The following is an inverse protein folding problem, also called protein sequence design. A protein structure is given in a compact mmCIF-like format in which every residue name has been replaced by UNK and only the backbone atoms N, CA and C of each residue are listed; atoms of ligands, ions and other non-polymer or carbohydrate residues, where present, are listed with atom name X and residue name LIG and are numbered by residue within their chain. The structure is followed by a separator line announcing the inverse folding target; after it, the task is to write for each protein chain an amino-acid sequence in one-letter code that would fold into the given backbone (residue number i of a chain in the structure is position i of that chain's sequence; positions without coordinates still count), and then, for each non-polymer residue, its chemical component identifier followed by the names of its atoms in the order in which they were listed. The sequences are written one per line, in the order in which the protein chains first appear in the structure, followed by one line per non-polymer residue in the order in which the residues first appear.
data_IF_453081915265
#
_entry.id   IF_453081915265
#
_cell.length_a   1.000
_cell.length_b   1.000
_cell.length_c   1.000
_cell.angle_alpha   90.00
_cell.angle_beta   90.00
_cell.angle_gamma   90.00
#
_symmetry.space_group_name_H-M   'P 1'
#
loop_
_entity.id
_entity.type
_entity.pdbx_description
1 polymer ?
#
# COMPACT_ATOMS: atom_id res chain seq x y z
N UNK A 1 15.87 -9.14 20.07
CA UNK A 1 14.55 -9.78 19.58
C UNK A 1 14.01 -8.37 18.35
N UNK A 2 13.49 -8.75 17.56
CA UNK A 2 13.02 -7.99 16.52
C UNK A 2 11.81 -6.99 17.14
N UNK A 3 10.80 -7.40 17.99
CA UNK A 3 9.89 -6.78 18.68
C UNK A 3 8.35 -7.29 17.71
N UNK A 4 8.70 -8.68 16.46
CA UNK A 4 7.50 -9.09 15.40
C UNK A 4 6.04 -9.78 17.16
N UNK A 5 5.39 -9.52 16.63
CA UNK A 5 4.37 -9.84 17.39
C UNK A 5 3.38 -10.21 16.19
N UNK A 6 3.18 -11.89 16.64
CA UNK A 6 2.52 -12.27 15.47
C UNK A 6 1.22 -13.62 16.58
N UNK A 7 0.22 -13.71 15.96
CA UNK A 7 -0.91 -14.49 16.63
C UNK A 7 -0.04 -16.18 16.04
N UNK A 8 -0.34 -16.58 16.98
CA UNK A 8 0.13 -18.33 16.87
C UNK A 8 -0.92 -19.25 16.42
N UNK A 9 -0.93 -20.12 15.62
CA UNK A 9 -1.77 -20.64 14.73
C UNK A 9 -3.05 -20.36 14.22
N UNK A 10 -3.31 -18.92 13.54
CA UNK A 10 -4.64 -18.66 13.24
C UNK A 10 -5.96 -18.68 12.12
N UNK A 11 -6.01 -20.15 12.97
CA UNK A 11 -6.73 -20.99 12.06
C UNK A 11 -8.30 -20.74 11.67
N UNK A 12 -8.38 -19.47 12.08
CA UNK A 12 -10.04 -18.75 11.85
C UNK A 12 -9.62 -18.31 10.34
N UNK A 13 -8.31 -17.86 10.01
CA UNK A 13 -8.06 -16.67 8.78
C UNK A 13 -9.16 -17.40 7.64
N UNK A 14 -9.26 -18.33 6.99
CA UNK A 14 -10.45 -18.55 5.98
C UNK A 14 -11.54 -18.07 6.32
N UNK A 15 -12.18 -18.05 7.16
CA UNK A 15 -13.83 -17.79 8.17
C UNK A 15 -13.51 -16.15 7.94
N UNK A 16 -12.05 -15.40 8.73
CA UNK A 16 -12.19 -14.17 8.85
C UNK A 16 -12.16 -13.31 7.36
N UNK A 17 -11.79 -14.12 6.45
CA UNK A 17 -11.73 -13.34 4.77
C UNK A 17 -12.82 -13.67 3.85
N UNK A 18 -14.07 -14.58 4.64
CA UNK A 18 -15.51 -14.48 3.64
C UNK A 18 -16.29 -13.62 2.75
N UNK A 19 -15.77 -12.17 4.03
CA UNK A 19 -15.93 -10.55 3.19
C UNK A 19 -14.07 -10.34 3.72
N UNK A 20 -13.67 -10.45 2.36
CA UNK A 20 -12.41 -9.63 2.14
C UNK A 20 -12.28 -8.03 2.95
N UNK A 21 -13.62 -7.24 2.97
CA UNK A 21 -13.34 -5.74 3.62
C UNK A 21 -14.48 -5.87 4.37
N UNK A 22 -14.50 -6.26 6.33
CA UNK A 22 -14.89 -5.98 7.16
C UNK A 22 -16.23 -4.60 6.70
N UNK A 23 -17.73 -5.08 6.97
CA UNK A 23 -18.44 -3.94 7.05
C UNK A 23 -18.73 -3.19 8.25
N UNK A 24 -17.37 -3.26 8.93
CA UNK A 24 -17.09 -2.00 9.79
C UNK A 24 -16.06 -1.27 9.37
N UNK A 25 -15.63 -1.55 8.61
CA UNK A 25 -14.10 -0.57 8.55
C UNK A 25 -14.88 1.08 7.41
N UNK A 26 -15.65 1.29 8.28
CA UNK A 26 -16.08 2.65 7.79
C UNK A 26 -14.97 4.02 7.31
N UNK A 27 -14.02 3.32 7.43
CA UNK A 27 -12.65 4.50 7.37
C UNK A 27 -12.24 4.49 5.83
N UNK A 28 -12.53 3.24 5.16
CA UNK A 28 -12.11 2.66 4.09
C UNK A 28 -11.68 3.55 3.15
N UNK A 29 -12.87 4.96 3.03
CA UNK A 29 -12.98 5.80 1.62
C UNK A 29 -11.28 6.80 2.33
N UNK A 30 -12.05 7.48 3.47
CA UNK A 30 -11.02 8.42 4.18
C UNK A 30 -9.56 8.33 3.71
N UNK A 31 -9.28 6.67 4.48
CA UNK A 31 -7.95 6.17 4.51
C UNK A 31 -7.04 5.96 3.41
N UNK A 32 -7.68 5.58 2.40
CA UNK A 32 -7.48 5.56 0.52
C UNK A 32 -7.18 6.92 0.46
N UNK A 33 -8.22 8.36 0.24
CA UNK A 33 -7.57 9.30 -0.25
C UNK A 33 -6.67 9.94 0.60
N UNK A 34 -6.37 9.69 2.03
CA UNK A 34 -5.17 10.46 2.83
C UNK A 34 -3.96 9.60 2.17
N UNK A 35 -4.12 8.73 1.85
CA UNK A 35 -3.12 7.43 1.65
C UNK A 35 -2.38 7.73 0.21
N UNK A 36 -3.52 7.82 -0.85
CA UNK A 36 -3.01 8.26 -1.99
C UNK A 36 -2.35 9.88 -2.23
N UNK A 37 -3.02 10.76 -1.26
CA UNK A 37 -2.23 12.07 -1.49
C UNK A 37 -0.76 12.05 -0.85
N UNK A 38 -0.76 10.85 -0.07
CA UNK A 38 0.94 10.80 0.82
C UNK A 38 2.24 10.03 -0.17
N UNK A 39 1.23 8.70 -0.94
CA UNK A 39 2.07 8.02 -2.09
C UNK A 39 1.97 8.91 -3.38
N UNK A 40 1.24 9.56 -4.01
CA UNK A 40 1.52 10.60 -4.64
C UNK A 40 2.64 11.86 -4.57
N UNK A 41 2.62 12.24 -3.37
CA UNK A 41 3.95 13.05 -2.87
C UNK A 41 5.05 12.74 -3.15
N UNK A 42 5.16 11.75 -2.19
CA UNK A 42 6.44 10.46 -2.36
C UNK A 42 7.03 9.97 -3.75
N UNK A 43 6.24 9.73 -4.71
CA UNK A 43 6.65 9.15 -5.93
C UNK A 43 7.05 10.39 -6.55
N UNK A 44 6.54 11.19 -6.58
CA UNK A 44 6.62 12.83 -7.18
C UNK A 44 7.63 13.16 -6.93
N UNK A 45 7.75 13.64 -5.57
CA UNK A 45 8.80 14.81 -5.02
C UNK A 45 10.55 13.62 -4.81
N UNK A 46 10.24 12.68 -3.72
CA UNK A 46 11.33 11.69 -3.30
C UNK A 46 11.87 10.87 -4.38
N UNK A 47 10.72 10.27 -5.29
CA UNK A 47 11.03 9.11 -6.26
C UNK A 47 11.51 9.47 -7.61
N UNK A 48 10.89 10.99 -7.69
CA UNK A 48 11.14 11.72 -9.06
C UNK A 48 10.40 10.88 -10.26
N UNK A 49 9.36 10.01 -10.14
CA UNK A 49 8.72 9.82 -10.97
C UNK A 49 7.55 10.72 -11.24
N UNK A 50 7.48 10.29 -12.92
CA UNK A 50 6.65 11.54 -13.72
C UNK A 50 5.26 10.99 -14.50
N UNK A 51 4.68 9.87 -14.03
CA UNK A 51 3.95 9.24 -14.40
C UNK A 51 4.00 8.14 -15.18
N UNK A 52 5.38 8.30 -15.69
CA UNK A 52 5.51 7.31 -17.24
C UNK A 52 5.98 6.18 -16.82
N UNK A 53 6.12 5.69 -15.60
CA UNK A 53 6.46 4.50 -14.82
C UNK A 53 4.95 3.62 -14.67
N UNK A 54 5.12 2.03 -14.58
CA UNK A 54 4.05 1.34 -13.88
C UNK A 54 4.14 1.31 -12.26
N UNK A 55 3.42 0.97 -11.59
CA UNK A 55 2.81 0.59 -10.10
C UNK A 55 1.95 -0.19 -10.29
N UNK A 56 2.30 -0.89 -9.38
CA UNK A 56 1.17 -2.48 -8.72
C UNK A 56 0.65 -2.13 -7.60
N UNK A 57 -0.48 -1.90 -7.40
CA UNK A 57 -1.35 -2.04 -6.11
C UNK A 57 -1.55 -3.61 -5.62
N UNK A 58 -0.87 -4.10 -4.85
CA UNK A 58 -0.79 -5.63 -4.59
C UNK A 58 -2.07 -5.41 -2.97
N UNK A 59 -2.63 -6.72 -3.31
CA UNK A 59 -3.71 -6.41 -2.08
C UNK A 59 -4.61 -5.28 -2.40
N UNK A 60 -5.13 -5.05 -3.46
CA UNK A 60 -5.32 -3.51 -3.82
C UNK A 60 -7.05 -3.51 -3.44
N UNK A 61 -7.66 -4.41 -3.04
CA UNK A 61 -8.88 -4.74 -2.42
C UNK A 61 -9.85 -4.34 -3.29
N UNK A 62 -10.93 -3.32 -3.30
CA UNK A 62 -12.09 -3.33 -4.93
C UNK A 62 -11.11 -1.78 -5.64
N UNK A 63 -9.86 -1.81 -5.56
CA UNK A 63 -9.21 -1.26 -6.34
C UNK A 63 -9.04 0.58 -6.25
N UNK A 64 -9.60 0.92 -5.26
CA UNK A 64 -9.81 1.95 -4.90
C UNK A 64 -8.70 3.06 -4.47
N UNK A 65 -7.52 2.46 -4.29
CA UNK A 65 -6.35 3.46 -3.95
C UNK A 65 -5.60 3.11 -5.28
N UNK A 66 -5.53 2.62 -6.35
CA UNK A 66 -5.19 2.46 -7.77
C UNK A 66 -6.12 3.43 -8.69
N UNK A 67 -7.46 3.39 -8.40
CA UNK A 67 -8.34 4.50 -8.83
C UNK A 67 -7.83 5.93 -8.71
N UNK A 68 -7.66 5.89 -7.81
CA UNK A 68 -6.94 7.65 -7.24
C UNK A 68 -5.81 7.82 -7.34
N UNK A 69 -4.86 6.94 -7.88
CA UNK A 69 -3.66 7.03 -7.72
C UNK A 69 -3.57 7.61 -9.63
N UNK A 70 -4.68 7.00 -10.39
CA UNK A 70 -5.15 6.63 -11.70
C UNK A 70 -5.59 8.63 -12.27
N UNK A 71 -6.24 9.02 -11.03
CA UNK A 71 -6.97 10.22 -11.51
C UNK A 71 -5.82 11.23 -10.58
N UNK A 72 -4.77 11.31 -9.77
CA UNK A 72 -3.51 11.97 -10.06
C UNK A 72 -2.65 11.91 -11.03
N UNK A 73 -2.95 10.79 -12.16
CA UNK A 73 -1.68 10.90 -13.30
C UNK A 73 -0.98 9.96 -13.54
N UNK A 74 -0.90 8.81 -12.12
CA UNK A 74 -0.18 7.76 -12.24
C UNK A 74 -0.54 6.52 -13.16
N UNK A 75 0.55 5.60 -13.46
CA UNK A 75 -0.23 4.28 -14.35
C UNK A 75 -0.09 3.23 -13.23
N UNK A 76 -1.04 3.36 -12.42
CA UNK A 76 -1.57 1.96 -11.46
C UNK A 76 -2.28 1.24 -11.94
N UNK A 77 -1.95 -0.12 -11.30
CA UNK A 77 -2.47 -1.49 -11.90
C UNK A 77 -2.89 -1.88 -10.72
N UNK A 78 -3.88 -3.21 -11.28
CA UNK A 78 -4.71 -3.75 -9.38
C UNK A 78 -4.24 -4.76 -9.56
N UNK A 79 -3.79 -5.60 -8.43
CA UNK A 79 -4.22 -7.16 -8.25
C UNK A 79 -4.55 -6.99 -6.40
N UNK A 80 -5.63 -8.24 -6.86
CA UNK A 80 -5.90 -8.73 -5.83
C UNK A 80 -6.24 -10.10 -5.66
N UNK A 81 -6.06 -10.95 -4.58
CA UNK A 81 -6.59 -12.49 -4.19
C UNK A 81 -7.68 -12.66 -3.66
N UNK A 82 -8.71 -11.16 -3.04
CA UNK A 82 -9.95 -12.13 -2.37
C UNK A 82 -10.78 -11.37 -3.09
N UNK A 83 -10.58 -10.01 -3.61
CA UNK A 83 -11.43 -9.16 -3.99
C UNK A 83 -11.67 -8.94 -5.59
N UNK A 84 -12.88 -8.74 -5.85
CA UNK A 84 -12.89 -8.54 -7.03
C UNK A 84 -12.81 -6.96 -7.69
N UNK A 85 -12.45 -6.80 -8.51
CA UNK A 85 -11.94 -5.23 -9.28
C UNK A 85 -13.13 -4.50 -9.57
N UNK A 86 -13.66 -3.94 -8.79
CA UNK A 86 -14.93 -3.20 -8.90
C UNK A 86 -14.69 -1.44 -9.11
N UNK A 87 -13.71 -1.18 -9.54
CA UNK A 87 -13.58 0.65 -9.80
C UNK A 87 -12.45 0.63 -10.56
N UNK A 88 -11.77 -0.23 -10.84
CA UNK A 88 -10.63 -0.21 -12.03
C UNK A 88 -10.48 -1.46 -13.24
N UNK A 89 -11.98 -1.70 -13.56
CA UNK A 89 -12.10 -2.52 -14.43
C UNK A 89 -11.24 -2.45 -15.80
N UNK A 90 -10.20 -3.18 -16.54
CA UNK A 90 -9.35 -3.35 -17.05
C UNK A 90 -8.07 -2.38 -17.06
N UNK A 91 -7.90 -2.67 -15.82
CA UNK A 91 -6.34 -1.96 -15.10
C UNK A 91 -5.42 -3.34 -13.94
N UNK A 92 -6.20 -4.52 -14.16
CA UNK A 92 -5.84 -5.76 -13.61
C UNK A 92 -4.00 -5.58 -14.19
N UNK A 93 -3.45 -5.92 -12.94
CA UNK A 93 -1.66 -6.27 -13.48
C UNK A 93 -1.75 -7.69 -14.18
N UNK A 94 -0.60 -7.90 -15.37
CA UNK A 94 -0.52 -9.09 -15.32
C UNK A 94 0.69 -9.20 -16.04
N UNK A 95 1.48 -10.24 -16.25
CA UNK A 95 3.29 -10.07 -16.99
C UNK A 95 3.52 -9.49 -18.08
N UNK A 96 2.70 -9.29 -18.81
CA UNK A 96 2.67 -8.12 -20.63
C UNK A 96 2.92 -7.24 -19.90
N UNK A 97 2.57 -6.55 -18.89
CA UNK A 97 2.62 -5.40 -18.54
C UNK A 97 3.88 -4.72 -18.57
N UNK A 98 4.85 -5.82 -18.27
CA UNK A 98 7.00 -5.53 -17.45
C UNK A 98 6.39 -4.74 -16.33
N UNK A 99 7.96 -5.05 -15.70
CA UNK A 99 8.39 -4.41 -14.40
C UNK A 99 7.75 -2.72 -13.95
N UNK A 100 7.35 -3.34 -12.83
CA UNK A 100 6.80 -1.73 -11.98
C UNK A 100 7.65 -0.52 -11.34
N UNK A 101 8.15 0.11 -11.11
CA UNK A 101 8.63 1.55 -10.79
C UNK A 101 8.88 0.86 -9.44
N UNK A 102 7.67 0.54 -8.61
CA UNK A 102 7.54 0.63 -6.95
C UNK A 102 5.98 -0.34 -6.99
N UNK A 103 5.90 -1.02 -5.64
CA UNK A 103 4.71 -1.48 -5.33
C UNK A 103 4.29 -0.84 -4.44
N UNK A 104 2.66 -0.81 -4.04
CA UNK A 104 1.57 -0.33 -3.08
C UNK A 104 1.51 -1.90 -2.47
N UNK A 105 1.51 -1.83 -0.93
CA UNK A 105 0.77 -2.51 -0.15
C UNK A 105 0.04 -2.23 1.35
N UNK A 106 -0.90 -1.16 1.21
CA UNK A 106 -1.71 -0.47 2.14
C UNK A 106 -2.75 -1.35 3.02
N UNK A 107 -2.48 -1.63 4.28
CA UNK A 107 -3.03 -2.34 5.10
C UNK A 107 -3.00 -4.11 5.01
N UNK A 108 -2.12 -4.69 4.24
CA UNK A 108 -1.53 -5.84 4.07
C UNK A 108 -0.76 -6.68 5.37
N UNK A 109 0.73 -5.55 5.71
CA UNK A 109 1.23 -6.75 6.65
C UNK A 109 0.92 -7.35 7.56
N UNK A 110 -0.11 -6.84 8.40
CA UNK A 110 -0.78 -6.96 9.81
C UNK A 110 -1.84 -8.63 9.30
N UNK A 111 -2.25 -8.56 7.93
CA UNK A 111 -2.85 -9.74 7.97
C UNK A 111 -1.93 -11.13 6.97
N UNK A 112 -0.47 -11.27 7.07
CA UNK A 112 -0.03 -12.10 6.27
C UNK A 112 0.56 -12.81 7.20
N UNK A 113 0.72 -13.99 7.56
CA UNK A 113 1.26 -15.50 8.33
C UNK A 113 3.26 -15.33 7.89
N UNK A 114 3.15 -14.90 6.01
CA UNK A 114 4.89 -14.69 6.26
C UNK A 114 4.97 -13.47 5.89
N UNK A 115 5.10 -12.38 6.23
CA UNK A 115 5.42 -11.09 5.80
C UNK A 115 6.74 -11.25 5.13
N UNK A 116 8.11 -11.72 5.24
CA UNK A 116 9.27 -11.73 4.95
C UNK A 116 8.94 -12.40 3.22
N UNK A 117 7.98 -13.46 3.00
CA UNK A 117 7.69 -14.80 2.00
C UNK A 117 6.79 -13.21 1.01
N UNK A 118 5.71 -13.02 1.37
CA UNK A 118 4.86 -11.86 0.65
C UNK A 118 5.45 -10.60 -0.12
N UNK A 119 6.10 -9.80 1.00
CA UNK A 119 7.04 -8.84 -0.04
C UNK A 119 8.16 -9.40 -0.82
N UNK A 120 8.61 -10.71 -1.05
CA UNK A 120 9.68 -10.84 -1.88
C UNK A 120 9.02 -11.70 -2.60
N UNK A 121 8.21 -12.29 -2.71
CA UNK A 121 6.60 -12.56 -4.11
C UNK A 121 6.54 -11.67 -4.87
N UNK A 122 5.75 -9.94 -4.09
CA UNK A 122 5.20 -9.04 -4.70
C UNK A 122 5.87 -8.26 -5.36
N UNK A 123 7.71 -8.52 -4.82
CA UNK A 123 8.03 -7.60 -5.46
C UNK A 123 9.17 -7.86 -6.50
N UNK A 124 9.62 -9.75 -6.76
CA UNK A 124 9.74 -10.76 -7.80
C UNK A 124 8.81 -10.37 -9.09
N UNK A 125 7.60 -10.86 -8.70
CA UNK A 125 6.60 -10.60 -9.64
C UNK A 125 6.43 -9.65 -10.06
N UNK A 126 6.43 -8.10 -9.45
CA UNK A 126 6.43 -6.85 -10.15
C UNK A 126 7.64 -6.25 -10.81
N UNK A 127 9.06 -6.93 -10.65
CA UNK A 127 10.05 -6.66 -11.02
C UNK A 127 10.56 -5.25 -10.55
N UNK A 128 9.98 -5.46 -9.01
CA UNK A 128 10.36 -3.74 -8.86
C UNK A 128 11.18 -3.98 -7.43
N UNK A 129 11.92 -3.12 -6.85
CA UNK A 129 13.33 -3.26 -5.66
C UNK A 129 12.22 -1.61 -4.74
N UNK A 130 11.02 -1.39 -4.64
CA UNK A 130 10.77 -0.66 -3.50
C UNK A 130 9.20 -1.22 -3.35
N UNK A 131 8.70 -1.20 -2.39
CA UNK A 131 7.51 -1.19 -1.62
C UNK A 131 7.39 -0.02 -0.63
N UNK A 132 5.78 0.52 -1.06
CA UNK A 132 5.38 1.11 -0.45
C UNK A 132 4.02 0.52 0.49
N UNK A 133 3.61 0.83 1.74
CA UNK A 133 3.05 -0.06 2.63
C UNK A 133 2.48 0.69 3.85
N UNK A 134 1.22 0.84 4.82
CA UNK A 134 1.08 1.25 5.92
C UNK A 134 0.69 -0.27 6.61
N UNK A 135 0.90 -0.15 7.84
CA UNK A 135 0.56 -0.61 9.26
C UNK A 135 0.77 0.14 10.46
N UNK A 136 0.40 -0.27 11.40
CA UNK A 136 0.46 0.55 12.52
C UNK A 136 1.43 -0.31 13.49
N UNK A 137 2.48 0.75 14.10
CA UNK A 137 3.19 0.38 15.31
C UNK A 137 2.96 0.60 16.04
N UNK A 138 3.27 -0.27 16.65
CA UNK A 138 3.77 0.01 18.66
C UNK A 138 5.50 0.06 19.03
N UNK A 139 5.16 0.60 19.85
CA UNK A 139 6.40 1.02 20.72
C UNK A 139 6.32 0.50 22.12
N UNK A 140 7.54 0.44 22.48
CA UNK A 140 7.78 -0.44 24.05
C UNK A 140 7.82 -2.04 24.05
N UNK A 141 6.97 -2.09 24.96
CA UNK A 141 6.19 -3.35 25.28
C UNK A 141 5.18 -3.91 24.41
N UNK A 142 4.42 -4.76 24.43
CA UNK A 142 3.20 -4.93 23.27
C UNK A 142 2.20 -4.45 24.24
N UNK A 143 1.20 -3.55 24.08
CA UNK A 143 0.12 -3.49 24.04
C UNK A 143 -1.33 -3.84 25.08
N UNK A 144 -1.73 -3.73 26.54
CA UNK A 144 -2.45 -4.81 26.07
C UNK A 144 -3.90 -4.97 25.46
N UNK A 145 -4.27 -6.03 25.41
CA UNK A 145 -5.44 -6.08 24.52
C UNK A 145 -6.78 -5.16 24.26
N UNK A 146 -6.97 -4.68 25.39
CA UNK A 146 -8.13 -4.15 25.84
C UNK A 146 -7.78 -2.32 25.52
N UNK A 147 -6.44 -1.71 25.49
CA UNK A 147 -5.73 -0.45 25.15
C UNK A 147 -5.61 -0.76 23.80
N UNK A 148 -5.91 -1.12 22.69
CA UNK A 148 -5.32 -1.34 21.37
C UNK A 148 -6.27 -1.31 20.92
N UNK A 149 -6.94 -0.92 19.67
CA UNK A 149 -7.96 -0.56 18.78
C UNK A 149 -7.51 -1.82 17.74
N UNK A 150 -5.78 -1.62 17.14
CA UNK A 150 -5.52 -2.27 16.12
C UNK A 150 -5.66 -3.69 16.07
N UNK A 151 -5.86 -4.07 17.11
CA UNK A 151 -5.64 -5.99 17.62
C UNK A 151 -6.55 -6.41 16.52
N UNK A 152 -8.04 -5.58 16.52
CA UNK A 152 -9.28 -6.03 15.35
C UNK A 152 -9.81 -7.38 15.64
N UNK A 153 -9.77 -7.63 17.45
CA UNK A 153 -10.38 -8.15 17.49
C UNK A 153 -11.45 -8.81 16.79
N UNK A 154 -12.62 -8.30 16.95
CA UNK A 154 -14.06 -8.71 16.29
C UNK A 154 -13.99 -9.23 14.90
N UNK A 155 -12.79 -8.66 14.05
CA UNK A 155 -12.73 -9.24 13.22
C UNK A 155 -11.78 -10.43 12.96
N UNK A 156 -10.71 -10.55 13.35
CA UNK A 156 -9.50 -11.51 13.46
C UNK A 156 -8.46 -11.31 12.42
N UNK A 157 -8.95 -10.41 11.95
CA UNK A 157 -8.25 -10.22 10.49
C UNK A 157 -6.46 -10.10 10.88
N UNK A 158 -5.93 -9.26 11.71
CA UNK A 158 -5.54 -8.93 12.39
C UNK A 158 -4.20 -10.09 12.94
N UNK A 159 -3.42 -10.54 12.34
CA UNK A 159 -2.40 -11.47 12.79
C UNK A 159 -0.95 -11.22 13.71
N UNK A 160 -0.54 -9.98 12.86
CA UNK A 160 1.26 -9.78 12.32
C UNK A 160 0.89 -8.27 13.26
N UNK A 161 1.43 -8.09 14.02
CA UNK A 161 2.15 -6.37 14.96
C UNK A 161 3.24 -6.08 14.89
N UNK A 162 3.90 -5.11 14.31
CA UNK A 162 5.21 -4.64 14.10
C UNK A 162 5.61 -3.28 14.85
N UNK A 163 6.95 -3.13 15.03
CA UNK A 163 7.57 -2.16 15.40
C UNK A 163 8.32 -1.96 14.30
N UNK A 164 8.84 -0.37 14.43
CA UNK A 164 10.23 -0.16 13.40
C UNK A 164 11.15 -0.87 13.52
N UNK A 165 11.66 -1.14 14.46
CA UNK A 165 12.86 -2.65 14.43
C UNK A 165 12.63 -3.79 13.93
N UNK A 166 11.41 -4.20 13.65
CA UNK A 166 10.93 -5.26 13.01
C UNK A 166 10.85 -4.90 11.42
N UNK A 167 10.14 -3.99 10.83
CA UNK A 167 10.21 -3.45 10.06
C UNK A 167 11.54 -3.39 9.14
N UNK A 168 12.99 -2.75 9.70
CA UNK A 168 14.27 -2.81 9.94
C UNK A 168 14.84 -4.42 9.74
N UNK A 169 14.61 -5.59 10.13
CA UNK A 169 15.10 -6.44 10.04
C UNK A 169 14.05 -7.03 9.23
N UNK A 170 13.02 -6.98 8.69
CA UNK A 170 12.06 -7.66 7.47
C UNK A 170 12.73 -6.97 6.36
N UNK A 171 13.52 -5.79 5.99
CA UNK A 171 14.15 -5.48 5.16
C UNK A 171 15.45 -5.85 4.91
N UNK A 172 16.19 -5.93 6.09
CA UNK A 172 17.46 -6.13 6.16
C UNK A 172 17.68 -7.73 5.10
N UNK A 173 16.81 -8.68 5.63
CA UNK A 173 16.22 -9.68 5.19
C UNK A 173 16.35 -9.97 3.59
N UNK A 174 15.82 -8.41 2.97
CA UNK A 174 15.61 -8.90 1.93
C UNK A 174 16.62 -7.91 1.18
N UNK A 175 17.56 -7.59 1.87
CA UNK A 175 18.81 -6.33 1.09
C UNK A 175 17.62 -5.13 0.87
N UNK A 176 16.86 -4.86 1.66
CA UNK A 176 16.37 -3.43 1.46
C UNK A 176 16.63 -2.49 2.50
N UNK A 177 16.35 -1.21 2.43
CA UNK A 177 16.57 -0.19 3.87
C UNK A 177 15.03 0.20 4.10
N UNK A 178 14.66 0.59 4.95
CA UNK A 178 13.29 0.87 5.76
C UNK A 178 13.89 2.86 6.01
N UNK A 179 12.36 3.16 5.23
CA UNK A 179 12.05 4.68 5.46
C UNK A 179 11.09 4.41 6.07
N UNK A 180 10.65 5.40 6.96
CA UNK A 180 9.44 5.32 7.83
C UNK A 180 8.93 6.97 8.41
N UNK A 181 7.78 7.62 8.16
CA UNK A 181 7.22 8.62 9.04
C UNK A 181 5.62 8.43 8.36
N UNK A 182 5.03 9.26 9.27
CA UNK A 182 3.74 9.28 9.35
C UNK A 182 2.48 7.87 8.75
N UNK A 183 3.01 7.09 9.41
CA UNK A 183 2.15 5.66 8.97
C UNK A 183 2.72 5.75 7.38
N UNK A 184 3.54 5.93 6.49
CA UNK A 184 3.98 5.57 5.52
C UNK A 184 5.39 4.62 5.88
N UNK A 185 5.56 3.54 5.43
CA UNK A 185 6.51 2.87 5.41
C UNK A 185 7.00 2.69 4.22
N UNK A 186 8.23 2.29 3.34
CA UNK A 186 8.82 2.32 2.35
C UNK A 186 10.27 1.25 2.54
N UNK A 187 10.11 -0.18 1.79
CA UNK A 187 11.22 -0.97 1.90
C UNK A 187 11.94 -0.44 0.77
N UNK A 188 13.09 -0.37 0.03
CA UNK A 188 13.64 0.21 -0.99
C UNK A 188 15.09 -0.17 -0.86
N UNK A 189 15.71 -0.25 -2.20
CA UNK A 189 17.25 -0.37 -2.66
C UNK A 189 17.83 1.07 -2.49
N UNK A 190 16.86 1.98 -2.64
CA UNK A 190 17.45 3.29 -3.15
C UNK A 190 16.80 4.47 -1.80
N UNK A 191 16.76 3.88 -0.55
CA UNK A 191 16.11 4.42 0.38
C UNK A 191 15.41 6.53 0.80
N UNK A 192 14.35 6.75 0.80
CA UNK A 192 14.00 8.11 0.82
C UNK A 192 14.63 8.06 2.54
N UNK A 193 15.26 9.70 2.59
CA UNK A 193 15.70 10.51 4.12
C UNK A 193 14.22 10.63 5.18
N UNK A 194 14.16 10.04 5.70
CA UNK A 194 13.04 10.19 6.76
C UNK A 194 12.44 11.45 7.40
N UNK A 195 13.50 12.35 7.33
CA UNK A 195 13.25 13.82 7.23
C UNK A 195 12.10 14.18 6.23
N UNK A 196 12.61 13.91 4.96
CA UNK A 196 11.80 14.32 3.33
C UNK A 196 10.69 13.60 3.40
N UNK A 197 10.88 12.08 3.79
CA UNK A 197 9.38 11.61 3.87
C UNK A 197 8.22 12.00 4.99
N UNK A 198 8.91 12.40 5.98
CA UNK A 198 7.62 13.14 6.74
C UNK A 198 7.01 14.65 6.27
N UNK A 199 8.25 15.20 5.78
CA UNK A 199 7.93 16.29 5.28
C UNK A 199 6.70 16.52 4.33
N UNK A 200 7.37 15.64 3.14
CA UNK A 200 6.15 14.75 1.70
C UNK A 200 5.04 14.53 2.92
N UNK A 201 4.90 13.83 3.46
CA UNK A 201 3.55 13.31 4.05
C UNK A 201 2.76 14.00 5.46
N UNK A 202 3.37 15.12 5.39
CA UNK A 202 2.47 16.19 6.03
C UNK A 202 1.13 16.12 5.87
N UNK A 203 0.43 16.84 7.01
CA UNK A 203 -1.04 17.21 6.45
C UNK A 203 -0.82 18.31 5.30
N UNK A 204 0.08 19.64 5.26
CA UNK A 204 0.18 20.57 4.44
C UNK A 204 0.22 19.55 3.10
N UNK A 205 1.53 19.23 2.86
CA UNK A 205 2.36 18.41 1.51
C UNK A 205 0.90 17.65 0.77
N UNK A 206 0.19 17.07 1.90
CA UNK A 206 -0.27 15.90 1.41
C UNK A 206 -2.08 16.35 1.32
N UNK A 207 -2.00 18.20 1.44
CA UNK A 207 -3.20 18.70 0.64
C UNK A 207 -3.35 19.62 -0.42
N UNK A 208 -1.91 20.10 -0.10
CA UNK A 208 -1.63 20.67 -1.65
C UNK A 208 -0.86 19.95 -2.78
N UNK A 209 -0.36 18.99 -1.92
CA UNK A 209 0.56 17.97 -3.73
C UNK A 209 0.17 17.64 -4.68
N UNK A 210 -0.98 16.97 -3.84
CA UNK A 210 -2.00 15.80 -4.85
C UNK A 210 -2.43 17.13 -6.11
N UNK A 211 -3.36 18.37 -6.17
CA UNK A 211 -3.72 18.96 -6.95
C UNK A 211 -2.73 19.77 -7.85
N UNK A 212 -1.19 19.82 -7.33
CA UNK A 212 -0.40 20.02 -8.25
C UNK A 212 0.44 19.10 -8.88
N UNK A 213 0.71 18.11 -8.57
CA UNK A 213 0.30 16.86 -9.07
C UNK A 213 -0.39 16.83 -10.79
N UNK A 214 -1.84 16.28 -9.87
CA UNK A 214 -2.59 16.05 -11.12
C UNK A 214 -2.24 17.10 -12.13
N UNK A 215 -2.05 18.97 -12.42
CA UNK A 215 -1.56 19.74 -13.14
C UNK A 215 -0.91 19.00 -13.59
N UNK A 216 0.33 18.60 -13.39
CA UNK A 216 1.47 18.19 -14.05
C UNK A 216 1.32 17.12 -14.79
N UNK A 217 0.74 15.56 -14.38
CA UNK A 217 0.79 14.95 -14.74
C UNK A 217 -0.45 14.30 -15.88
N UNK A 218 -1.27 15.24 -15.17
CA UNK A 218 -2.76 15.27 -16.40
C UNK A 218 -3.49 13.72 -15.43
N UNK A 219 -4.97 14.38 -15.46
CA UNK A 219 -5.76 13.29 -14.72
C UNK A 219 -6.09 11.71 -16.14
N UNK A 220 -5.89 10.96 -15.34
CA UNK A 220 -6.15 9.77 -16.39
C UNK A 220 -7.63 9.25 -16.40
N UNK A 221 -8.69 10.25 -15.64
CA UNK A 221 -10.32 9.71 -15.77
C UNK A 221 -10.74 9.76 -17.34
N UNK A 222 -10.14 10.42 -17.95
CA UNK A 222 -10.93 10.71 -19.13
C UNK A 222 -10.53 9.44 -20.29
N UNK A 223 -8.51 9.30 -20.13
CA UNK A 223 -8.07 8.74 -21.30
C UNK A 223 -8.57 7.06 -20.75
N UNK A 224 -8.69 6.77 -19.22
CA UNK A 224 -9.47 5.66 -19.11
C UNK A 224 -11.00 5.23 -19.26
N UNK A 225 -11.58 6.29 -19.37
CA UNK A 225 -12.86 6.21 -19.90
C UNK A 225 -12.89 6.13 -21.28
N UNK A 226 -12.11 6.94 -22.29
CA UNK A 226 -12.04 6.75 -23.52
C UNK A 226 -11.70 4.95 -23.78
N UNK A 227 -10.62 4.72 -22.86
CA UNK A 227 -9.76 2.92 -23.47
C UNK A 227 -10.97 2.01 -22.96
N UNK A 228 -11.75 2.60 -21.94
CA UNK A 228 -12.88 1.21 -21.53
C UNK A 228 -14.01 1.59 -22.81
N UNK A 229 -14.90 2.08 -23.32
CA UNK A 229 -15.30 2.54 -24.51
C UNK A 229 -15.03 1.55 -25.60
N UNK A 230 -14.08 1.58 -25.74
CA UNK A 230 -13.32 0.65 -26.85
C UNK A 230 -13.25 -0.78 -26.56
N UNK A 231 -13.28 -0.91 -25.36
CA UNK A 231 -12.94 -2.46 -24.83
C UNK A 231 -15.01 -3.58 -25.11
N UNK A 232 -15.42 -2.17 -24.83
CA UNK A 232 -17.48 -2.75 -24.39
C UNK A 232 -17.86 -2.38 -26.41
N UNK A 233 -17.09 -2.06 -27.06
CA UNK A 233 -17.61 -2.10 -28.53
C UNK A 233 -16.91 -2.99 -29.10
#
# INVERSE_FOLDING_TARGET
MCGFLRVHDPHWLDEAYSDAIAAADTGLVMRNISIACKVATVLYWAMKERGEGRYLDAAGGYGMLTRLMRDLGFNFYWKDKYCDNLLVPGFAYNDSLGACRSVTAIEVLEHVTDPVGFVKETLDEAGAQTIIFTTELYEGEPPRPEAWWYYAFPTGQHIGFYQRRTLVALGARLGLTLSSANGLHILSKSPVNDHLLKFLTNRWMSRLGPWWIRRRLGSKTMSDHELMLKRIV
#
